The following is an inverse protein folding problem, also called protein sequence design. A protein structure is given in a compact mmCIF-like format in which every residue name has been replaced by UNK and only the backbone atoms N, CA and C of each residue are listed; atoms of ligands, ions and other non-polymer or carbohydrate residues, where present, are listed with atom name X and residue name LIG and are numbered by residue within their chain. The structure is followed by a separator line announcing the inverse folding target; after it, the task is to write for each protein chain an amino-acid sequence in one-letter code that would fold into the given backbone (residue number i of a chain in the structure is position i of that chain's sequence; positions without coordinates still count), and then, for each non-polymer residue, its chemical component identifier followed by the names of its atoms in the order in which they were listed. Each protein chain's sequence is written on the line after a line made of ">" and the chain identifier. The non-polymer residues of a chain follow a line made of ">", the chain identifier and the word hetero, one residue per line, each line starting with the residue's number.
data_IF_209100193765
#
_entry.id   IF_209100193765
#
_cell.length_a   1.000
_cell.length_b   1.000
_cell.length_c   1.000
_cell.angle_alpha   90.00
_cell.angle_beta   90.00
_cell.angle_gamma   90.00
#
_symmetry.space_group_name_H-M   'P 1'
#
loop_
_entity.id
_entity.type
_entity.pdbx_description
1 polymer ?
#
# COMPACT_ATOMS: atom_id res chain seq x y z
N UNK A 1 -17.79 18.67 -17.01
CA UNK A 1 -18.92 17.82 -16.94
C UNK A 1 -19.44 17.77 -15.90
N UNK A 2 -20.77 18.04 -15.14
CA UNK A 2 -21.13 17.91 -13.98
C UNK A 2 -21.29 16.88 -13.35
N UNK A 3 -21.98 15.57 -14.18
CA UNK A 3 -22.02 14.48 -13.65
C UNK A 3 -22.09 12.78 -14.76
N UNK A 4 -22.04 11.98 -14.06
CA UNK A 4 -21.29 10.36 -14.53
C UNK A 4 -22.37 9.70 -14.53
N UNK A 5 -23.17 9.11 -15.03
CA UNK A 5 -23.65 7.75 -14.87
C UNK A 5 -22.78 6.60 -14.85
N UNK A 6 -23.57 5.74 -13.96
CA UNK A 6 -22.79 4.55 -13.90
C UNK A 6 -23.84 3.13 -13.74
N UNK A 7 -22.68 2.34 -14.29
CA UNK A 7 -23.58 1.14 -14.36
C UNK A 7 -24.63 0.43 -13.40
N UNK A 8 -24.08 0.39 -12.42
CA UNK A 8 -24.39 0.47 -10.41
C UNK A 8 -24.06 0.57 -10.20
N UNK A 9 -24.14 0.67 -8.19
CA UNK A 9 -23.65 1.83 -7.41
C UNK A 9 -22.26 0.40 -7.21
N UNK A 10 -22.30 0.12 -5.41
CA UNK A 10 -21.29 -1.20 -4.91
C UNK A 10 -21.59 -2.20 -5.45
N UNK A 11 -22.85 -2.96 -5.93
CA UNK A 11 -23.31 -4.26 -5.86
C UNK A 11 -24.29 -3.85 -7.69
N UNK A 12 -24.95 -5.05 -8.49
CA UNK A 12 -25.43 -4.59 -9.38
C UNK A 12 -26.74 -4.31 -9.37
N UNK A 13 -27.62 -4.67 -8.11
CA UNK A 13 -28.72 -4.29 -7.68
C UNK A 13 -28.78 -2.70 -7.11
N UNK A 14 -28.04 -2.18 -7.19
CA UNK A 14 -27.69 -0.94 -6.36
C UNK A 14 -27.84 0.22 -7.96
N UNK A 15 -29.19 0.06 -8.30
CA UNK A 15 -29.70 0.96 -9.37
C UNK A 15 -30.61 2.33 -9.22
N UNK A 16 -30.55 3.59 -9.54
CA UNK A 16 -29.88 3.87 -10.64
C UNK A 16 -28.59 4.79 -9.79
N UNK A 17 -27.27 4.35 -10.30
CA UNK A 17 -26.11 5.34 -9.72
C UNK A 17 -25.33 5.91 -10.70
N UNK A 18 -24.89 6.79 -10.27
CA UNK A 18 -23.96 8.10 -10.76
C UNK A 18 -22.81 8.83 -9.94
N UNK A 19 -21.96 9.66 -10.27
CA UNK A 19 -20.87 10.51 -9.40
C UNK A 19 -21.11 11.27 -9.92
N UNK A 20 -21.61 12.98 -9.13
CA UNK A 20 -21.66 14.27 -9.62
C UNK A 20 -21.47 15.11 -8.38
N UNK A 21 -20.94 16.59 -9.07
CA UNK A 21 -20.76 17.82 -8.19
C UNK A 21 -22.16 18.24 -8.06
N UNK A 22 -22.32 18.98 -6.89
CA UNK A 22 -23.40 20.28 -6.45
C UNK A 22 -23.11 21.31 -7.28
N UNK A 23 -21.60 21.72 -7.06
CA UNK A 23 -20.84 22.97 -7.74
C UNK A 23 -20.01 22.58 -8.64
N UNK A 24 -20.33 23.03 -9.72
CA UNK A 24 -18.75 22.95 -10.59
C UNK A 24 -19.10 21.86 -11.44
N UNK A 25 -17.88 21.73 -11.97
CA UNK A 25 -17.42 20.18 -12.68
C UNK A 25 -16.90 19.27 -12.20
N UNK A 26 -16.77 18.25 -12.52
CA UNK A 26 -16.23 17.35 -12.24
C UNK A 26 -14.36 17.22 -12.43
N UNK A 27 -13.75 17.18 -11.37
CA UNK A 27 -12.41 17.67 -11.45
C UNK A 27 -11.34 16.38 -12.08
N UNK A 28 -12.67 15.36 -13.09
CA UNK A 28 -11.81 13.98 -13.61
C UNK A 28 -12.29 13.76 -15.01
N UNK A 29 -11.54 13.56 -15.88
CA UNK A 29 -11.75 12.88 -17.29
C UNK A 29 -11.75 11.56 -17.34
N UNK A 30 -12.48 10.74 -17.83
CA UNK A 30 -12.27 9.56 -18.09
C UNK A 30 -11.80 9.36 -19.67
N UNK A 31 -10.44 8.65 -19.80
CA UNK A 31 -9.69 8.77 -21.05
C UNK A 31 -9.58 7.65 -22.00
N UNK A 32 -10.19 6.88 -20.77
CA UNK A 32 -10.30 5.11 -21.65
C UNK A 32 -11.36 4.33 -21.13
N UNK A 33 -11.93 3.68 -21.46
CA UNK A 33 -12.60 2.39 -20.13
C UNK A 33 -13.82 2.34 -19.66
N UNK A 34 -14.60 1.91 -18.94
CA UNK A 34 -16.24 2.33 -17.88
C UNK A 34 -16.23 2.30 -16.79
N UNK A 35 -15.20 3.42 -15.86
CA UNK A 35 -15.19 2.89 -14.37
C UNK A 35 -16.13 2.80 -13.84
N UNK A 36 -16.65 1.94 -13.12
CA UNK A 36 -17.40 1.66 -11.91
C UNK A 36 -17.66 2.90 -10.48
N UNK A 37 -18.35 2.37 -9.73
CA UNK A 37 -18.67 3.14 -8.87
C UNK A 37 -17.22 2.51 -7.87
N UNK A 38 -16.92 1.71 -7.14
CA UNK A 38 -15.60 1.03 -6.46
C UNK A 38 -14.24 1.39 -7.18
N UNK A 39 -14.19 1.57 -8.30
CA UNK A 39 -13.37 2.09 -8.99
C UNK A 39 -13.15 3.68 -8.73
N UNK A 40 -14.11 4.37 -9.09
CA UNK A 40 -14.02 5.84 -8.47
C UNK A 40 -13.29 6.39 -6.76
N UNK A 41 -13.64 4.82 -5.57
CA UNK A 41 -14.11 5.37 -4.49
C UNK A 41 -12.46 5.06 -4.66
N UNK A 42 -11.78 4.05 -5.27
CA UNK A 42 -10.37 3.56 -5.33
C UNK A 42 -9.71 4.53 -5.99
N UNK A 43 -9.87 5.02 -6.77
CA UNK A 43 -8.93 5.71 -7.70
C UNK A 43 -8.99 7.52 -6.61
N UNK A 44 -10.20 7.97 -6.31
CA UNK A 44 -9.96 9.06 -5.98
C UNK A 44 -9.37 8.94 -4.07
N UNK A 45 -9.91 7.85 -3.67
CA UNK A 45 -9.07 8.40 -2.12
C UNK A 45 -7.26 7.59 -2.39
N UNK A 46 -7.14 7.07 -3.51
CA UNK A 46 -6.00 6.95 -4.17
C UNK A 46 -5.18 8.05 -4.53
N UNK A 47 -5.69 8.66 -5.00
CA UNK A 47 -5.00 10.11 -5.87
C UNK A 47 -4.48 11.00 -4.48
N UNK A 48 -5.54 11.23 -3.66
CA UNK A 48 -5.38 11.85 -2.45
C UNK A 48 -4.13 11.63 -1.55
N UNK A 49 -3.57 10.47 -1.60
CA UNK A 49 -3.08 9.40 -0.93
C UNK A 49 -1.42 9.91 -1.00
N UNK A 50 -1.19 9.61 -2.47
CA UNK A 50 0.05 9.87 -3.70
C UNK A 50 0.13 11.42 -3.52
N UNK A 51 -0.78 12.47 -3.48
CA UNK A 51 -0.59 13.61 -3.63
C UNK A 51 -0.18 13.88 -2.40
N UNK A 52 -0.11 13.84 -1.08
CA UNK A 52 0.19 13.85 -0.32
C UNK A 52 1.75 13.56 0.34
N UNK A 53 1.57 12.30 -0.18
CA UNK A 53 3.23 11.42 -0.60
C UNK A 53 4.09 12.46 -1.04
N UNK A 54 4.07 12.47 -2.14
CA UNK A 54 4.81 13.66 -3.19
C UNK A 54 5.07 15.01 -2.20
N UNK A 55 3.48 15.40 -1.81
CA UNK A 55 3.92 16.86 -0.82
C UNK A 55 5.13 16.73 0.16
N UNK A 56 4.80 15.46 1.15
CA UNK A 56 5.73 15.04 2.34
C UNK A 56 7.45 15.08 1.92
N UNK A 57 7.44 14.22 0.97
CA UNK A 57 9.16 13.71 0.32
C UNK A 57 9.32 14.07 -1.00
N UNK A 58 8.99 15.06 -1.20
CA UNK A 58 9.59 15.60 -3.01
C UNK A 58 9.76 14.30 -3.64
N UNK A 59 9.48 13.29 -3.87
CA UNK A 59 9.51 12.31 -4.47
C UNK A 59 8.17 12.12 -5.11
N UNK A 60 8.71 11.61 -6.41
CA UNK A 60 7.35 10.69 -7.57
C UNK A 60 6.42 9.64 -6.32
N UNK A 61 5.18 9.13 -6.51
CA UNK A 61 4.66 8.53 -5.53
C UNK A 61 3.54 8.17 -6.00
N UNK A 62 3.23 6.71 -5.81
CA UNK A 62 2.29 5.78 -6.41
C UNK A 62 1.45 4.78 -5.53
N UNK A 63 0.31 4.40 -5.50
CA UNK A 63 -0.34 3.91 -4.69
C UNK A 63 -0.73 2.64 -5.41
N UNK A 64 -1.24 1.47 -5.05
CA UNK A 64 -2.39 0.32 -5.20
C UNK A 64 -2.93 -0.14 -4.57
N UNK A 65 -4.25 0.35 -4.74
CA UNK A 65 -5.37 0.38 -4.33
C UNK A 65 -7.05 -1.06 -4.24
N UNK A 66 -7.56 -1.04 -3.82
CA UNK A 66 -8.31 -2.17 -3.55
C UNK A 66 -9.13 -2.13 -2.80
N UNK A 67 -10.81 -2.48 -2.22
CA UNK A 67 -11.89 -2.04 -1.49
C UNK A 67 -11.78 -0.56 -0.94
N UNK A 68 -11.17 0.25 -1.08
CA UNK A 68 -10.98 1.26 -0.86
C UNK A 68 -10.00 1.36 0.51
N UNK A 69 -8.73 0.82 -0.13
CA UNK A 69 -7.72 0.65 1.31
C UNK A 69 -6.79 0.59 0.08
N UNK A 70 -5.69 1.22 0.96
CA UNK A 70 -3.92 0.84 0.09
C UNK A 70 -3.69 -0.80 0.38
N UNK A 71 -3.27 -1.12 -0.46
CA UNK A 71 -2.68 -2.66 -0.92
C UNK A 71 -1.25 -2.01 -0.93
N UNK A 72 -0.79 -1.59 -1.39
CA UNK A 72 0.82 -0.84 -1.59
C UNK A 72 0.66 0.65 -1.49
N UNK A 73 1.55 1.19 -1.31
CA UNK A 73 2.12 2.83 -1.24
C UNK A 73 3.54 2.91 -1.22
N UNK A 74 4.33 3.74 -2.01
CA UNK A 74 5.24 3.83 -1.93
C UNK A 74 5.72 5.58 -3.20
N UNK A 75 7.37 5.68 -2.40
CA UNK A 75 7.81 6.83 -3.24
C UNK A 75 8.85 6.42 -4.15
N UNK A 76 9.42 7.09 -4.94
CA UNK A 76 10.52 6.97 -5.77
C UNK A 76 12.44 6.69 -5.49
N UNK A 77 12.21 5.40 -4.65
CA UNK A 77 13.39 5.39 -4.03
C UNK A 77 13.83 4.18 -4.85
N UNK A 78 15.80 4.19 -5.08
CA UNK A 78 15.93 3.01 -5.82
C UNK A 78 15.55 1.50 -5.26
N UNK A 79 15.89 0.98 -6.45
CA UNK A 79 15.65 -0.37 -6.41
C UNK A 79 16.84 -1.33 -6.65
N UNK A 80 17.08 -2.26 -5.65
CA UNK A 80 18.30 -2.79 -5.37
C UNK A 80 17.70 -4.09 -6.37
N UNK A 81 19.17 -4.90 -6.68
CA UNK A 81 18.62 -6.31 -7.16
C UNK A 81 17.61 -7.08 -7.12
N UNK A 82 17.71 -7.19 -5.73
CA UNK A 82 16.84 -8.42 -5.34
C UNK A 82 15.33 -7.98 -5.42
N UNK A 83 14.95 -6.67 -4.96
CA UNK A 83 13.99 -5.67 -5.06
C UNK A 83 13.68 -5.99 -6.43
N UNK A 84 14.28 -5.58 -7.47
CA UNK A 84 13.92 -5.86 -9.43
C UNK A 84 13.48 -6.87 -9.32
N UNK A 85 14.11 -8.18 -8.96
CA UNK A 85 13.81 -9.76 -9.08
C UNK A 85 12.15 -9.73 -8.34
N UNK A 86 12.09 -9.46 -7.61
CA UNK A 86 10.71 -10.09 -6.63
C UNK A 86 9.62 -9.22 -6.78
N UNK A 87 9.88 -8.03 -7.89
CA UNK A 87 9.06 -7.04 -8.59
C UNK A 87 8.99 -7.65 -10.12
N UNK A 88 9.58 -8.12 -10.18
CA UNK A 88 9.44 -9.03 -11.94
C UNK A 88 9.57 -7.81 -12.56
N UNK A 89 10.73 -7.05 -12.56
CA UNK A 89 11.22 -5.67 -13.67
C UNK A 89 12.32 -5.98 -13.75
N UNK A 90 13.39 -7.48 -13.27
CA UNK A 90 14.67 -7.11 -13.37
C UNK A 90 15.14 -7.43 -15.11
N UNK A 91 13.94 -8.02 -15.41
CA UNK A 91 14.15 -8.01 -16.94
C UNK A 91 14.25 -6.70 -18.09
N UNK A 92 14.01 -5.40 -17.42
CA UNK A 92 14.25 -4.05 -17.49
C UNK A 92 15.55 -4.12 -18.03
N UNK A 93 16.16 -3.41 -18.75
CA UNK A 93 17.32 -3.35 -18.84
C UNK A 93 17.69 -1.56 -18.77
N UNK A 94 17.06 -0.81 -19.15
CA UNK A 94 16.89 0.52 -18.94
C UNK A 94 16.53 0.95 -17.69
N UNK A 95 17.22 2.42 -17.44
CA UNK A 95 16.64 2.74 -16.01
C UNK A 95 15.41 3.14 -15.92
N UNK A 96 14.53 2.83 -15.03
CA UNK A 96 13.08 2.78 -14.67
C UNK A 96 12.79 4.65 -14.35
N UNK A 97 12.16 4.98 -15.04
CA UNK A 97 11.67 6.57 -14.20
C UNK A 97 11.20 6.48 -13.20
N UNK A 98 11.35 7.09 -12.57
CA UNK A 98 11.07 7.90 -10.60
C UNK A 98 9.77 7.07 -10.71
N UNK A 99 8.67 7.74 -11.50
CA UNK A 99 6.94 6.88 -10.95
C UNK A 99 7.53 5.55 -11.66
N UNK A 100 7.59 4.83 -12.68
CA UNK A 100 7.58 3.62 -12.67
C UNK A 100 8.50 2.93 -11.53
N UNK A 101 9.52 3.09 -10.74
CA UNK A 101 10.32 3.18 -9.75
C UNK A 101 8.64 3.08 -8.51
N UNK A 102 8.45 4.06 -8.07
CA UNK A 102 7.09 4.45 -7.47
C UNK A 102 6.26 3.28 -7.43
N UNK A 103 5.29 2.64 -8.77
CA UNK A 103 4.83 2.33 -8.78
C UNK A 103 5.01 0.75 -8.72
N UNK A 104 6.29 0.30 -9.24
CA UNK A 104 6.50 -0.77 -9.02
C UNK A 104 7.36 -0.99 -7.44
N UNK A 105 7.70 -0.47 -6.77
CA UNK A 105 7.66 -0.44 -5.19
C UNK A 105 5.74 -0.54 -4.88
N UNK A 106 5.36 0.51 -4.72
CA UNK A 106 3.93 0.40 -4.10
C UNK A 106 3.20 -1.21 -4.66
N UNK A 107 3.15 -1.53 -5.65
CA UNK A 107 2.74 -2.44 -6.25
C UNK A 107 3.28 -4.13 -5.87
N UNK A 108 4.42 -3.63 -5.71
CA UNK A 108 5.34 -5.20 -5.33
C UNK A 108 5.87 -5.21 -3.67
N UNK A 109 5.14 -4.61 -3.11
CA UNK A 109 4.72 -5.16 -1.17
C UNK A 109 3.67 -5.88 -1.11
N UNK A 110 2.59 -5.67 -1.43
CA UNK A 110 1.45 -7.20 -1.97
C UNK A 110 1.16 -7.48 -2.97
N UNK A 111 1.69 -8.01 -3.41
CA UNK A 111 1.76 -8.46 -5.03
C UNK A 111 0.26 -9.26 -4.93
N UNK A 112 0.08 -10.31 -4.05
CA UNK A 112 -1.59 -10.63 -3.82
C UNK A 112 -2.53 -9.92 -3.56
N UNK A 113 -2.68 -8.87 -2.38
CA UNK A 113 -3.51 -7.54 -2.42
C UNK A 113 -3.80 -6.64 -3.61
N UNK A 114 -2.75 -6.38 -3.94
CA UNK A 114 -2.69 -6.09 -5.84
C UNK A 114 -3.01 -6.42 -6.80
N UNK A 115 -3.88 -7.81 -7.16
CA UNK A 115 -4.16 -8.33 -8.04
C UNK A 115 -5.86 -7.56 -8.07
N UNK A 116 -6.07 -7.29 -9.43
CA UNK A 116 -7.24 -6.17 -9.74
C UNK A 116 -7.10 -4.84 -8.67
N UNK A 117 -6.07 -4.60 -8.66
CA UNK A 117 -6.08 -2.93 -7.92
C UNK A 117 -6.45 -2.04 -8.97
N UNK A 118 -6.45 -0.83 -8.20
CA UNK A 118 -6.68 0.97 -8.67
C UNK A 118 -5.47 1.21 -8.47
N UNK A 119 -5.01 2.20 -9.72
CA UNK A 119 -3.13 2.36 -9.52
C UNK A 119 -3.54 3.94 -9.08
N UNK A 120 -2.35 4.51 -8.56
CA UNK A 120 -2.86 6.41 -8.53
C UNK A 120 -1.22 6.54 -8.75
N UNK A 121 -0.48 7.61 -9.63
CA UNK A 121 0.57 7.88 -9.63
C UNK A 121 0.30 9.35 -9.68
N UNK A 122 1.09 9.97 -8.96
CA UNK A 122 1.48 11.57 -8.09
C UNK A 122 1.84 12.75 -9.64
N UNK A 123 2.38 11.88 -10.15
CA UNK A 123 2.84 12.69 -11.78
C UNK A 123 2.51 11.88 -13.06
N UNK A 124 3.21 12.48 -14.13
CA UNK A 124 2.47 12.18 -15.51
C UNK A 124 3.24 10.08 -15.88
N UNK A 125 1.86 9.59 -15.96
CA UNK A 125 1.84 8.55 -16.49
C UNK A 125 2.79 8.09 -17.53
N UNK A 126 4.21 8.06 -17.74
CA UNK A 126 5.13 8.15 -19.09
C UNK A 126 4.99 6.58 -19.92
N UNK A 127 5.90 6.59 -20.47
CA UNK A 127 5.47 5.12 -21.28
C UNK A 127 6.13 3.84 -20.50
N UNK A 128 7.26 3.76 -19.74
CA UNK A 128 8.05 2.97 -18.89
C UNK A 128 6.86 2.46 -18.02
N UNK A 129 6.04 3.21 -17.38
CA UNK A 129 4.65 3.03 -16.69
C UNK A 129 3.96 2.23 -16.77
N UNK A 130 3.85 2.72 -17.68
CA UNK A 130 2.26 2.19 -18.64
C UNK A 130 3.01 0.88 -19.02
N UNK A 131 3.72 0.89 -19.37
CA UNK A 131 4.70 -0.50 -19.83
C UNK A 131 4.37 -1.77 -18.73
N UNK A 132 4.50 -1.09 -17.74
CA UNK A 132 4.79 -1.83 -16.39
C UNK A 132 3.18 -2.37 -15.86
N UNK A 133 2.57 -1.44 -16.13
CA UNK A 133 0.74 -1.63 -15.78
C UNK A 133 0.42 -2.32 -16.64
N UNK A 134 0.88 -2.67 -17.71
CA UNK A 134 0.48 -3.33 -18.97
C UNK A 134 0.66 -4.59 -18.27
N UNK A 135 1.52 -5.07 -17.75
CA UNK A 135 2.22 -6.79 -17.59
C UNK A 135 1.26 -7.25 -16.67
N UNK A 136 0.73 -6.34 -15.47
CA UNK A 136 0.59 -6.36 -14.54
C UNK A 136 -1.16 -6.77 -14.30
N UNK A 137 -1.88 -7.25 -13.61
CA UNK A 137 -4.04 -7.67 -13.64
C UNK A 137 -4.05 -6.03 -12.67
N UNK A 138 -4.80 -5.40 -13.11
CA UNK A 138 -4.81 -4.33 -12.41
C UNK A 138 -6.31 -3.71 -13.31
N UNK A 139 -7.16 -3.03 -12.38
CA UNK A 139 -8.48 -2.28 -12.92
C UNK A 139 -8.11 -1.00 -13.77
N UNK A 140 -7.44 -0.31 -13.17
CA UNK A 140 -7.56 1.08 -13.72
C UNK A 140 -6.61 1.73 -13.53
N UNK A 141 -6.23 3.34 -13.53
CA UNK A 141 -5.19 4.18 -13.40
C UNK A 141 -5.66 5.69 -13.09
N UNK A 142 -5.11 6.00 -12.18
CA UNK A 142 -5.37 7.79 -12.18
C UNK A 142 -4.14 8.43 -11.57
N UNK A 143 -3.69 9.24 -12.94
CA UNK A 143 -3.18 10.36 -13.35
C UNK A 143 -2.87 11.78 -13.40
N UNK A 144 -2.60 12.60 -12.68
CA UNK A 144 -2.50 14.07 -13.70
C UNK A 144 -2.48 14.67 -15.02
N UNK A 145 -1.57 13.28 -15.62
CA UNK A 145 -1.51 13.51 -17.23
C UNK A 145 -1.11 12.32 -17.18
N UNK A 146 -0.96 11.48 -18.87
CA UNK A 146 -0.44 10.67 -19.16
C UNK A 146 -0.07 11.37 -20.66
N UNK A 147 1.63 10.19 -20.83
CA UNK A 147 2.10 11.00 -22.12
C UNK A 147 1.24 9.92 -23.57
N UNK A 148 1.62 10.51 -24.71
CA UNK A 148 1.20 10.00 -25.77
C UNK A 148 0.65 8.84 -25.68
N UNK A 149 1.97 8.14 -25.93
CA UNK A 149 2.77 6.43 -26.03
C UNK A 149 2.21 5.95 -24.40
N UNK A 150 2.09 6.26 -23.57
CA UNK A 150 1.33 5.96 -22.18
C UNK A 150 0.00 5.58 -22.53
N UNK A 151 -0.69 6.34 -23.20
CA UNK A 151 -2.01 6.59 -23.20
C UNK A 151 -2.54 5.33 -24.03
N UNK A 152 -1.45 5.44 -25.19
CA UNK A 152 -1.70 3.90 -26.52
C UNK A 152 -1.29 2.61 -25.96
N UNK A 153 -0.37 2.42 -25.02
CA UNK A 153 -0.39 1.33 -24.52
C UNK A 153 -1.12 1.11 -23.51
N UNK A 154 -1.75 1.73 -22.50
CA UNK A 154 -2.83 1.84 -21.59
C UNK A 154 -4.48 1.52 -22.19
N UNK A 155 -4.39 1.70 -23.77
CA UNK A 155 -5.58 1.77 -24.63
C UNK A 155 -5.60 0.45 -25.12
N UNK A 156 -4.58 -0.18 -25.43
CA UNK A 156 -4.40 -1.41 -25.39
C UNK A 156 -4.88 -2.65 -24.48
N UNK A 157 -5.20 -2.51 -23.44
CA UNK A 157 -4.83 -3.52 -22.21
C UNK A 157 -6.44 -3.51 -22.02
N UNK A 158 -6.32 -4.98 -21.97
CA UNK A 158 -7.82 -5.34 -21.39
C UNK A 158 -9.03 -5.59 -22.53
N UNK A 159 -8.50 -5.57 -24.01
CA UNK A 159 -8.97 -5.65 -25.33
C UNK A 159 -9.42 -4.08 -25.49
N UNK A 160 -9.10 -2.98 -24.99
CA UNK A 160 -9.83 -1.82 -24.88
C UNK A 160 -10.31 -1.32 -24.07
N UNK A 161 -10.53 -2.25 -23.13
CA UNK A 161 -11.13 -1.70 -21.42
C UNK A 161 -10.70 -1.35 -20.28
N UNK A 162 -9.47 -0.86 -20.33
CA UNK A 162 -8.99 -0.83 -19.72
C UNK A 162 -9.38 1.04 -19.15
N UNK A 163 -9.48 1.21 -17.43
CA UNK A 163 -9.94 2.31 -17.13
C UNK A 163 -8.87 3.37 -17.01
N UNK A 164 -8.63 4.46 -17.73
CA UNK A 164 -7.97 5.47 -17.56
C UNK A 164 -8.76 6.55 -17.04
N UNK A 165 -7.59 7.50 -16.11
CA UNK A 165 -8.73 8.54 -15.57
C UNK A 165 -7.58 9.68 -15.06
N UNK A 166 -8.18 11.02 -16.19
CA UNK A 166 -6.99 11.71 -15.90
C UNK A 166 -7.61 12.77 -14.56
N UNK A 167 -6.41 13.17 -13.45
CA UNK A 167 -7.35 13.82 -12.58
C UNK A 167 -6.94 15.68 -12.67
N UNK A 168 -7.74 16.81 -12.46
CA UNK A 168 -6.75 17.71 -12.29
C UNK A 168 -5.96 18.18 -11.10
N UNK A 169 -4.94 18.19 -11.08
CA UNK A 169 -3.88 18.08 -9.37
C UNK A 169 -4.15 19.70 -9.07
N UNK A 170 -5.11 20.56 -9.47
CA UNK A 170 -5.16 21.66 -9.01
C UNK A 170 -6.27 21.79 -8.13
N UNK A 171 -7.14 21.09 -8.33
CA UNK A 171 -9.13 20.78 -7.51
C UNK A 171 -8.41 20.98 -5.97
N UNK A 172 -9.37 21.72 -5.19
CA UNK A 172 -9.27 21.49 -3.86
C UNK A 172 -10.63 21.37 -3.39
N UNK A 173 -10.94 19.77 -2.53
CA UNK A 173 -12.60 19.97 -2.56
C UNK A 173 -12.74 20.64 -1.58
N UNK A 174 -14.47 20.97 -1.20
CA UNK A 174 -15.03 21.59 -0.22
C UNK A 174 -14.13 21.36 1.23
N UNK A 175 -14.36 22.54 2.21
CA UNK A 175 -13.71 22.49 3.60
C UNK A 175 -14.52 21.04 4.11
N UNK A 176 -15.89 20.70 3.87
CA UNK A 176 -16.96 20.55 4.50
C UNK A 176 -17.47 19.10 3.84
N UNK A 177 -17.53 17.82 3.81
CA UNK A 177 -17.66 16.74 4.03
C UNK A 177 -18.92 16.07 3.99
N UNK A 178 -19.51 15.34 3.45
CA UNK A 178 -20.94 14.56 3.90
C UNK A 178 -21.16 12.71 3.72
N UNK A 179 -21.80 12.59 4.66
CA UNK A 179 -22.27 10.83 4.39
C UNK A 179 -23.36 10.60 4.89
N UNK A 180 -23.92 9.62 4.35
CA UNK A 180 -25.41 9.42 4.64
C UNK A 180 -25.34 7.66 5.14
N UNK A 181 -25.96 7.58 5.74
CA UNK A 181 -26.35 6.25 6.76
C UNK A 181 -27.94 6.58 6.86
N UNK A 182 -28.37 5.20 6.56
CA UNK A 182 -29.96 4.84 6.99
C UNK A 182 -30.72 6.59 6.70
N UNK A 183 -30.18 7.38 6.06
CA UNK A 183 -30.87 8.55 5.50
C UNK A 183 -30.68 9.56 6.61
N UNK A 184 -29.71 9.33 6.93
CA UNK A 184 -29.63 10.65 8.11
C UNK A 184 -28.02 10.72 7.54
N UNK A 185 -28.24 12.53 7.38
CA UNK A 185 -26.78 13.09 6.67
C UNK A 185 -25.74 13.20 7.91
N UNK A 186 -24.62 12.94 8.01
CA UNK A 186 -23.45 13.15 8.69
C UNK A 186 -22.60 14.41 7.84
N UNK A 187 -22.02 15.31 9.38
CA UNK A 187 -21.25 16.40 8.17
C UNK A 187 -20.34 16.34 9.23
N UNK A 188 -18.86 16.82 8.82
CA UNK A 188 -18.00 17.34 9.32
C UNK A 188 -16.97 18.13 8.39
N UNK A 189 -15.94 18.61 9.40
CA UNK A 189 -14.82 19.20 8.25
C UNK A 189 -14.01 18.19 7.83
N UNK A 190 -13.55 18.30 6.25
CA UNK A 190 -12.18 16.92 6.29
C UNK A 190 -11.09 16.83 6.70
N UNK A 191 -10.64 15.67 6.89
CA UNK A 191 -9.36 15.62 7.28
C UNK A 191 -8.09 16.51 6.56
N UNK A 192 -7.74 17.50 7.08
CA UNK A 192 -6.72 18.42 6.25
C UNK A 192 -5.53 18.36 7.18
N UNK A 193 -5.23 17.60 8.04
CA UNK A 193 -4.08 16.91 9.02
C UNK A 193 -3.25 17.57 7.77
N UNK A 194 -2.43 17.66 8.10
CA UNK A 194 -0.46 18.02 7.23
C UNK A 194 0.14 16.97 7.82
N UNK A 195 0.79 16.03 7.58
CA UNK A 195 1.82 14.95 7.75
C UNK A 195 3.01 15.40 7.21
N UNK A 196 3.34 16.15 6.40
CA UNK A 196 4.90 16.28 5.81
C UNK A 196 5.77 17.12 7.19
N UNK A 197 5.40 17.80 8.32
CA UNK A 197 6.60 18.24 9.08
C UNK A 197 6.95 17.49 9.55
N UNK A 198 8.04 17.74 10.53
CA UNK A 198 8.94 17.25 11.40
C UNK A 198 8.62 17.11 12.97
N UNK A 199 7.61 18.21 13.14
CA UNK A 199 6.48 18.43 14.24
C UNK A 199 6.07 17.24 14.69
N UNK A 200 5.59 16.50 13.86
CA UNK A 200 5.46 15.06 14.28
C UNK A 200 6.12 14.12 15.17
N UNK A 201 7.44 14.49 15.37
CA UNK A 201 8.44 14.07 16.37
C UNK A 201 8.87 14.50 17.26
N UNK A 202 7.93 15.43 17.71
CA UNK A 202 8.67 16.54 18.79
C UNK A 202 8.52 16.08 20.16
N UNK A 203 7.09 14.94 20.15
CA UNK A 203 7.32 13.92 21.52
C UNK A 203 7.81 12.93 21.89
N UNK A 204 8.91 12.45 22.15
CA UNK A 204 9.22 11.08 22.09
C UNK A 204 9.49 10.60 23.52
N UNK A 205 8.47 9.76 24.10
CA UNK A 205 8.44 9.41 25.32
C UNK A 205 9.48 8.04 25.74
N UNK A 206 9.91 7.73 25.07
CA UNK A 206 10.95 6.85 24.85
C UNK A 206 12.51 6.76 25.29
N UNK A 207 13.30 6.14 26.08
CA UNK A 207 14.70 6.26 26.30
C UNK A 207 15.25 6.51 24.83
N UNK A 208 14.86 5.81 23.76
CA UNK A 208 15.86 6.39 22.73
C UNK A 208 14.85 7.38 22.04
N UNK A 209 15.53 8.60 21.61
CA UNK A 209 14.92 9.51 21.08
C UNK A 209 15.60 9.58 19.41
N UNK A 210 16.53 8.88 19.21
CA UNK A 210 17.19 9.36 17.35
C UNK A 210 16.39 8.18 16.41
N UNK A 211 15.85 9.15 15.77
CA UNK A 211 15.13 9.13 14.74
C UNK A 211 16.15 9.96 13.17
N UNK A 212 16.64 8.23 12.39
CA UNK A 212 17.20 9.24 11.61
C UNK A 212 16.13 10.00 10.20
N UNK A 213 16.66 10.23 9.55
CA UNK A 213 16.01 11.21 8.01
C UNK A 213 15.08 10.44 7.27
N UNK A 214 15.50 9.09 7.11
CA UNK A 214 15.15 8.21 6.43
C UNK A 214 13.90 7.55 7.48
N UNK A 215 14.29 7.38 8.82
CA UNK A 215 12.47 6.93 9.28
C UNK A 215 11.65 7.94 9.85
N UNK A 216 11.74 9.51 9.48
CA UNK A 216 11.17 10.10 9.71
C UNK A 216 10.12 10.12 8.45
N UNK A 217 11.12 10.25 6.98
CA UNK A 217 10.05 10.23 6.15
C UNK A 217 9.58 9.06 5.78
N UNK A 218 10.01 7.49 6.11
CA UNK A 218 9.17 6.22 6.17
C UNK A 218 7.83 6.35 7.00
N UNK A 219 8.13 6.89 8.37
CA UNK A 219 6.83 6.99 9.40
C UNK A 219 5.68 8.44 8.70
N UNK A 220 6.07 9.30 8.02
CA UNK A 220 5.42 10.52 7.37
C UNK A 220 5.19 9.29 6.32
N UNK A 221 5.34 8.42 5.73
CA UNK A 221 4.43 7.74 4.36
C UNK A 221 3.86 6.28 5.00
N UNK A 222 3.98 6.17 6.34
CA UNK A 222 3.06 5.23 7.10
C UNK A 222 1.81 6.11 7.81
N UNK A 223 1.99 7.20 7.97
CA UNK A 223 0.88 8.21 8.81
C UNK A 223 0.18 8.41 7.64
N UNK A 224 0.68 9.23 6.33
CA UNK A 224 -0.09 9.44 5.17
C UNK A 224 -1.07 8.26 4.60
N UNK A 225 -0.40 7.04 4.24
CA UNK A 225 -0.91 5.67 4.26
C UNK A 225 -2.08 5.26 4.68
N UNK A 226 -2.09 5.71 6.37
CA UNK A 226 -3.31 5.31 7.14
C UNK A 226 -4.26 6.04 7.15
N UNK A 227 -4.00 7.53 6.96
CA UNK A 227 -4.95 8.58 6.75
C UNK A 227 -6.24 8.26 5.47
N UNK A 228 -5.50 7.18 4.86
CA UNK A 228 -6.64 6.76 3.88
C UNK A 228 -6.96 5.41 4.03
N UNK A 229 -6.45 4.71 4.88
CA UNK A 229 -6.89 3.21 5.17
C UNK A 229 -8.20 2.82 5.79
N UNK A 230 -9.13 2.21 5.79
CA UNK A 230 -10.58 1.84 6.64
C UNK A 230 -9.29 1.45 8.02
N UNK A 231 -10.20 2.10 9.47
CA UNK A 231 -9.89 1.99 10.05
C UNK A 231 -10.00 0.34 11.06
N UNK A 232 -9.89 -0.07 12.30
CA UNK A 232 -7.78 0.36 12.80
C UNK A 232 -7.29 -0.39 11.69
N UNK A 233 -6.35 0.53 11.45
CA UNK A 233 -5.02 0.66 10.53
C UNK A 233 -4.11 0.83 11.15
N UNK A 234 -3.06 -0.20 10.53
CA UNK A 234 -1.30 -0.08 11.48
C UNK A 234 -0.73 -0.64 9.49
N UNK A 235 0.40 0.41 9.86
CA UNK A 235 1.37 0.43 8.63
C UNK A 235 2.56 0.20 8.78
N UNK A 236 3.17 -0.80 8.29
CA UNK A 236 4.55 -1.16 8.27
C UNK A 236 5.71 -0.52 7.37
N UNK A 237 6.65 0.26 7.19
CA UNK A 237 7.12 0.76 6.38
C UNK A 237 8.61 0.78 6.21
N UNK A 238 9.82 0.71 4.98
CA UNK A 238 10.97 0.26 4.72
C UNK A 238 11.37 1.02 3.28
N UNK A 239 12.10 1.78 3.29
CA UNK A 239 13.12 2.29 2.30
C UNK A 239 12.63 3.33 1.51
N UNK A 240 11.46 4.00 1.73
CA UNK A 240 10.46 4.54 1.11
C UNK A 240 8.94 4.01 0.71
N UNK A 241 8.56 2.58 1.39
CA UNK A 241 7.55 2.23 0.85
C UNK A 241 6.85 1.05 1.96
N UNK A 242 5.37 0.93 1.83
CA UNK A 242 4.80 0.65 2.54
C UNK A 242 4.80 -1.10 2.44
N UNK A 243 5.34 -1.79 3.14
CA UNK A 243 5.85 -2.95 3.43
C UNK A 243 4.64 -4.42 3.43
N UNK A 244 3.66 -3.49 4.38
CA UNK A 244 2.48 -4.85 5.37
C UNK A 244 1.44 -3.44 5.78
N UNK A 245 0.23 -3.45 5.39
CA UNK A 245 -0.47 -2.65 5.42
C UNK A 245 -1.79 -3.45 6.25
N UNK A 246 -2.77 -3.50 7.41
CA UNK A 246 -3.66 -3.59 8.22
C UNK A 246 -4.78 -2.71 7.99
N UNK A 247 -5.86 -3.55 7.83
CA UNK A 247 -6.81 -2.35 7.24
C UNK A 247 -8.82 -3.01 7.77
N UNK A 248 -9.12 -2.00 8.78
CA UNK A 248 -10.81 -2.46 8.57
C UNK A 248 -10.89 -3.91 9.94
N UNK A 249 -9.68 -3.40 10.90
CA UNK A 249 -9.74 -4.41 11.66
C UNK A 249 -10.01 -3.99 13.16
N UNK A 250 -11.29 -4.92 14.32
CA UNK A 250 -12.29 -4.49 14.90
C UNK A 250 -11.35 -4.18 16.53
N UNK A 251 -9.87 -4.94 16.28
CA UNK A 251 -9.20 -5.18 17.55
C UNK A 251 -7.47 -4.77 16.76
N UNK A 252 -6.81 -3.69 17.64
CA UNK A 252 -5.73 -3.02 17.60
C UNK A 252 -4.41 -4.15 17.45
N UNK A 253 -4.57 -5.50 18.03
CA UNK A 253 -3.52 -6.48 17.88
C UNK A 253 -3.90 -7.29 16.78
N UNK A 254 -4.70 -7.53 16.33
CA UNK A 254 -5.24 -8.26 14.95
C UNK A 254 -4.62 -7.52 14.02
N UNK A 255 -5.02 -6.26 14.05
CA UNK A 255 -4.92 -4.90 12.82
C UNK A 255 -2.94 -5.27 12.79
N UNK A 256 -1.90 -5.04 13.97
CA UNK A 256 -0.96 -5.09 14.02
C UNK A 256 -0.09 -6.39 13.47
N UNK A 257 -0.83 -7.63 13.86
CA UNK A 257 -0.33 -9.34 13.26
C UNK A 257 -0.55 -9.17 11.78
N UNK A 258 -1.81 -8.45 11.33
CA UNK A 258 -2.22 -8.44 9.47
C UNK A 258 -0.88 -8.04 8.67
N UNK A 259 -0.44 -6.71 9.02
CA UNK A 259 -0.08 -5.90 8.69
C UNK A 259 1.44 -6.58 9.11
N UNK A 260 2.44 -6.83 10.16
CA UNK A 260 3.12 -7.50 10.43
C UNK A 260 3.65 -8.79 9.66
N UNK A 261 2.79 -9.91 9.40
CA UNK A 261 2.88 -10.68 8.47
C UNK A 261 2.80 -10.68 6.96
N UNK A 262 1.84 -9.63 6.29
CA UNK A 262 2.28 -9.07 5.32
C UNK A 262 3.85 -8.78 5.02
N UNK A 263 4.52 -7.66 6.29
CA UNK A 263 5.58 -7.27 6.18
C UNK A 263 6.76 -8.42 5.67
N UNK A 264 6.42 -9.64 7.16
CA UNK A 264 7.22 -10.40 6.79
C UNK A 264 6.99 -11.73 5.52
N UNK A 265 6.38 -11.73 4.95
CA UNK A 265 6.09 -11.89 3.45
C UNK A 265 6.94 -11.40 2.60
N UNK A 266 6.86 -9.96 2.38
CA UNK A 266 7.78 -9.09 1.86
C UNK A 266 9.02 -9.80 2.33
N UNK A 267 8.99 -9.42 3.37
CA UNK A 267 11.12 -9.78 3.19
C UNK A 267 11.33 -11.60 3.15
N UNK A 268 10.29 -12.47 3.33
CA UNK A 268 10.49 -13.60 2.83
C UNK A 268 10.62 -13.84 1.38
N UNK A 269 10.08 -13.35 0.41
CA UNK A 269 10.45 -12.97 -0.68
C UNK A 269 11.80 -12.86 -1.08
N UNK A 270 12.62 -11.90 -0.15
CA UNK A 270 13.90 -11.66 -0.65
C UNK A 270 14.61 -12.85 -0.02
N UNK A 271 14.12 -13.93 0.35
CA UNK A 271 14.97 -15.19 0.83
C UNK A 271 15.77 -15.70 -0.32
N UNK A 272 17.14 -15.94 -0.25
CA UNK A 272 17.97 -16.66 -1.21
C UNK A 272 17.00 -18.35 -2.11
N UNK A 273 16.40 -18.62 -1.10
CA UNK A 273 15.85 -19.96 -1.47
C UNK A 273 14.45 -19.66 -1.77
N UNK A 274 14.02 -18.72 -1.28
CA UNK A 274 12.69 -18.50 -2.17
C UNK A 274 12.69 -17.98 -3.58
N UNK A 275 13.59 -17.25 -4.00
CA UNK A 275 14.08 -16.32 -4.99
C UNK A 275 14.61 -17.27 -5.72
N UNK A 276 15.21 -18.61 -5.30
CA UNK A 276 15.75 -19.73 -6.14
C UNK A 276 14.73 -20.93 -6.42
N UNK A 277 13.44 -20.78 -6.49
CA UNK A 277 12.36 -21.75 -6.73
C UNK A 277 12.29 -22.02 -8.28
N UNK A 278 12.60 -23.23 -8.15
CA UNK A 278 12.82 -23.67 -9.57
C UNK A 278 11.64 -23.62 -10.35
N UNK A 279 10.99 -22.52 -10.92
CA UNK A 279 9.82 -22.57 -11.67
C UNK A 279 9.90 -23.05 -13.12
N UNK A 280 9.10 -23.56 -13.68
CA UNK A 280 9.02 -23.76 -15.12
C UNK A 280 8.75 -22.33 -16.03
N UNK A 281 9.08 -22.64 -17.32
CA UNK A 281 9.01 -21.43 -18.08
C UNK A 281 7.71 -21.31 -18.44
N UNK A 282 7.10 -19.95 -18.42
CA UNK A 282 5.77 -19.72 -19.33
C UNK A 282 4.64 -19.47 -18.03
N UNK A 283 5.38 -19.81 -16.78
CA UNK A 283 4.10 -19.70 -15.55
C UNK A 283 3.64 -18.38 -15.93
N UNK A 284 2.46 -17.88 -15.35
CA UNK A 284 1.94 -16.35 -15.50
C UNK A 284 2.50 -15.89 -14.28
N UNK A 285 2.56 -14.78 -14.14
CA UNK A 285 2.76 -13.74 -12.78
C UNK A 285 2.02 -14.20 -11.89
N UNK A 286 0.76 -14.09 -11.79
CA UNK A 286 -0.05 -14.25 -10.52
C UNK A 286 -0.12 -15.20 -10.18
N UNK A 287 0.16 -16.67 -11.11
CA UNK A 287 0.15 -17.81 -10.55
C UNK A 287 1.27 -17.94 -9.65
N UNK A 288 2.43 -17.49 -10.28
CA UNK A 288 3.67 -17.54 -9.40
C UNK A 288 3.79 -16.72 -8.65
N UNK A 289 3.02 -15.61 -8.06
CA UNK A 289 2.92 -14.79 -7.24
C UNK A 289 2.21 -15.81 -6.17
N UNK A 290 1.42 -16.06 -6.16
CA UNK A 290 0.42 -17.18 -5.29
C UNK A 290 1.01 -18.28 -5.11
N UNK A 291 1.91 -18.93 -5.81
CA UNK A 291 2.56 -20.72 -5.22
C UNK A 291 3.84 -19.62 -4.35
N UNK A 292 4.57 -18.74 -4.85
CA UNK A 292 5.54 -18.11 -4.12
C UNK A 292 4.89 -17.83 -2.29
N UNK A 293 3.73 -17.22 -2.34
CA UNK A 293 2.89 -16.66 -0.90
C UNK A 293 2.47 -18.03 -0.17
N UNK A 294 1.63 -18.59 -0.81
CA UNK A 294 1.65 -20.33 -0.18
C UNK A 294 3.06 -21.17 0.43
N UNK A 295 4.19 -20.85 -0.57
CA UNK A 295 5.29 -21.83 -0.29
C UNK A 295 5.86 -20.75 1.02
N UNK A 296 5.91 -19.78 1.02
CA UNK A 296 6.40 -19.39 2.71
C UNK A 296 5.21 -19.60 3.82
N UNK A 297 3.89 -19.65 3.45
CA UNK A 297 3.16 -19.58 4.33
C UNK A 297 3.24 -21.04 5.24
N UNK A 298 2.35 -20.94 5.67
CA UNK A 298 1.91 -22.55 6.90
C UNK A 298 1.48 -23.69 5.75
N UNK A 299 0.54 -23.23 4.78
CA UNK A 299 -0.32 -23.96 4.02
C UNK A 299 0.91 -24.54 2.82
N UNK A 300 2.02 -24.37 3.17
CA UNK A 300 3.10 -24.63 1.98
C UNK A 300 2.87 -26.61 0.54
N UNK A 301 2.39 -27.11 2.01
CA UNK A 301 2.07 -28.40 1.71
C UNK A 301 1.04 -28.34 0.24
N UNK A 302 0.14 -27.28 0.06
CA UNK A 302 -1.30 -27.45 -1.09
C UNK A 302 -0.11 -26.99 -2.22
N UNK A 303 1.01 -26.50 -2.36
CA UNK A 303 2.31 -26.56 -3.24
C UNK A 303 2.82 -27.38 -4.01
N UNK A 304 3.31 -28.18 -2.65
CA UNK A 304 4.45 -28.99 -2.73
C UNK A 304 4.09 -30.48 -2.52
N UNK A 305 2.82 -31.01 -2.36
CA UNK A 305 2.31 -32.16 -2.80
C UNK A 305 2.31 -33.05 -4.03
N UNK A 306 2.38 -33.94 -4.11
CA UNK A 306 2.56 -35.03 -5.14
C UNK A 306 1.11 -34.96 -6.46
N UNK A 307 1.03 -34.61 -7.40
CA UNK A 307 0.54 -34.03 -8.78
C UNK A 307 0.36 -33.07 -8.21
N UNK A 308 0.59 -31.90 -7.51
CA UNK A 308 0.58 -30.61 -7.57
C UNK A 308 1.98 -29.60 -8.01
N UNK A 309 3.22 -29.87 -7.40
CA UNK A 309 4.55 -29.24 -7.43
C UNK A 309 4.70 -29.15 -8.92
N UNK A 310 4.08 -30.36 -9.95
CA UNK A 310 4.85 -30.34 -10.94
C UNK A 310 4.14 -29.28 -11.79
N UNK A 311 3.10 -28.56 -11.63
CA UNK A 311 2.26 -28.04 -12.13
C UNK A 311 3.25 -26.53 -12.39
N UNK A 312 4.30 -26.32 -11.44
CA UNK A 312 4.63 -25.11 -11.07
C UNK A 312 5.91 -25.25 -11.44
N UNK A 313 6.35 -26.34 -10.81
CA UNK A 313 8.42 -26.35 -10.58
C UNK A 313 8.63 -27.46 -11.65
N UNK A 314 10.07 -27.32 -11.98
CA UNK A 314 10.73 -28.10 -12.65
C UNK A 314 11.66 -29.52 -11.92
N UNK A 315 11.46 -29.17 -10.65
CA UNK A 315 11.76 -30.02 -9.51
C UNK A 315 11.03 -30.03 -8.11
N UNK A 316 11.02 -30.56 -7.14
CA UNK A 316 10.54 -30.33 -6.20
C UNK A 316 11.31 -29.64 -4.93
N UNK A 317 10.61 -28.32 -4.81
CA UNK A 317 11.73 -27.71 -3.65
C UNK A 317 11.46 -28.05 -2.66
N UNK A 318 12.40 -28.07 -1.41
CA UNK A 318 12.12 -28.23 -0.09
C UNK A 318 11.67 -26.95 0.56
N UNK A 319 10.58 -27.43 1.32
CA UNK A 319 9.96 -26.81 2.24
C UNK A 319 11.08 -25.58 3.33
N UNK A 320 10.46 -24.05 3.56
CA UNK A 320 11.12 -23.57 4.31
C UNK A 320 10.61 -24.07 5.88
N UNK A 321 11.82 -24.20 6.91
CA UNK A 321 11.56 -24.56 8.16
C UNK A 321 11.18 -23.46 9.26
N UNK A 322 10.42 -23.83 10.05
CA UNK A 322 9.69 -22.45 10.81
C UNK A 322 11.14 -21.70 11.51
N UNK A 323 12.64 -22.81 11.64
CA UNK A 323 13.94 -22.30 11.98
C UNK A 323 14.24 -20.97 10.49
N UNK A 324 14.54 -21.48 10.19
CA UNK A 324 15.00 -20.63 8.39
C UNK A 324 14.34 -19.56 8.54
N UNK A 325 12.88 -19.81 8.46
CA UNK A 325 12.02 -18.56 8.35
C UNK A 325 12.33 -17.41 9.28
N UNK A 326 11.96 -17.83 10.71
CA UNK A 326 12.62 -16.97 12.07
C UNK A 326 13.82 -16.13 12.06
N UNK A 327 14.96 -17.24 11.39
CA UNK A 327 16.71 -16.67 11.24
C UNK A 327 16.38 -15.89 9.93
N UNK A 328 15.82 -15.62 9.36
CA UNK A 328 15.70 -14.68 7.88
C UNK A 328 14.80 -13.60 8.27
N UNK A 329 13.90 -13.42 9.18
CA UNK A 329 13.16 -12.76 9.95
C UNK A 329 13.78 -11.86 10.60
N UNK A 330 14.46 -12.11 11.66
CA UNK A 330 15.35 -11.68 12.37
C UNK A 330 16.58 -10.75 11.47
N UNK A 331 16.85 -10.96 10.36
CA UNK A 331 17.78 -10.39 10.08
C UNK A 331 17.15 -8.88 8.93
N UNK A 332 16.03 -8.49 9.58
CA UNK A 332 15.14 -7.84 8.74
C UNK A 332 15.34 -6.24 9.77
N UNK A 333 16.07 -5.29 9.98
CA UNK A 333 16.49 -3.92 10.86
C UNK A 333 15.45 -2.87 10.25
N UNK A 334 15.62 -1.59 10.83
CA UNK A 334 14.86 -0.48 10.29
C UNK A 334 13.52 -0.26 10.25
N UNK A 335 12.43 -1.34 10.31
CA UNK A 335 11.38 -0.67 9.78
C UNK A 335 10.48 -0.05 10.93
N UNK A 336 10.08 0.21 10.01
CA UNK A 336 9.18 1.89 10.39
C UNK A 336 7.60 1.44 10.90
N UNK A 337 7.09 1.69 11.50
CA UNK A 337 5.78 1.54 12.10
C UNK A 337 4.58 2.49 12.43
N UNK A 338 3.74 2.69 11.45
CA UNK A 338 2.42 3.94 11.91
C UNK A 338 1.21 3.23 12.12
N UNK A 339 0.29 3.75 12.99
CA UNK A 339 -0.76 3.58 13.91
C UNK A 339 -2.12 4.84 13.44
N UNK A 340 -2.79 4.22 13.03
CA UNK A 340 -3.61 5.89 13.17
C UNK A 340 -4.38 5.91 14.36
N UNK A 341 -3.91 5.17 15.20
CA UNK A 341 -4.48 5.81 16.68
C UNK A 341 -3.56 4.85 17.74
N UNK A 342 -3.70 5.15 19.47
CA UNK A 342 -2.78 4.79 20.13
C UNK A 342 -2.75 2.99 20.24
N UNK A 343 -1.52 2.70 20.59
CA UNK A 343 -1.51 1.04 20.63
C UNK A 343 -1.57 1.40 22.93
N UNK A 344 -2.90 0.34 22.46
CA UNK A 344 -3.69 -0.13 23.98
C UNK A 344 -2.60 -0.88 25.08
N UNK A 345 -1.87 -1.25 24.37
CA UNK A 345 -0.74 -2.47 25.20
C UNK A 345 0.30 -2.78 24.59
N UNK A 346 1.52 -3.24 25.25
CA UNK A 346 3.08 -3.30 24.78
C UNK A 346 3.09 -4.63 23.70
N UNK A 347 1.54 -5.48 23.89
CA UNK A 347 1.87 -6.70 22.71
C UNK A 347 1.46 -6.10 21.45
N UNK A 348 1.62 -4.94 20.97
CA UNK A 348 1.55 -4.74 19.78
C UNK A 348 3.20 -4.19 19.35
N UNK A 349 3.89 -4.23 20.55
CA UNK A 349 4.72 -3.07 20.32
C UNK A 349 6.07 -5.05 20.41
N UNK A 350 5.57 -6.01 20.67
CA UNK A 350 6.38 -7.20 20.90
C UNK A 350 5.89 -8.01 19.78
N UNK A 351 5.04 -7.85 18.84
CA UNK A 351 4.44 -8.26 17.59
C UNK A 351 5.51 -7.66 16.79
N UNK A 352 5.49 -6.49 16.77
CA UNK A 352 6.08 -5.37 16.09
C UNK A 352 7.70 -5.56 16.09
N UNK A 353 8.32 -5.52 16.77
CA UNK A 353 9.65 -6.14 17.08
C UNK A 353 10.21 -7.24 16.26
N UNK A 354 9.27 -8.48 16.04
CA UNK A 354 9.41 -9.58 15.67
C UNK A 354 9.34 -9.01 14.17
N UNK A 355 9.44 -8.15 13.30
CA UNK A 355 9.42 -7.82 12.40
C UNK A 355 10.74 -6.77 11.53
N UNK A 356 11.73 -6.34 12.86
CA UNK A 356 12.23 -5.56 12.38
C UNK A 356 12.13 -3.86 12.85
N UNK A 357 10.59 -3.48 13.19
CA UNK A 357 10.55 -2.14 13.87
C UNK A 357 11.52 -1.83 14.50
N UNK A 358 12.00 -0.32 14.44
CA UNK A 358 13.29 0.37 15.43
C UNK A 358 12.61 1.71 15.46
N UNK A 359 11.52 2.02 14.68
CA UNK A 359 10.67 3.06 14.72
C UNK A 359 9.11 3.21 14.79
N UNK A 360 8.47 4.15 15.55
CA UNK A 360 7.16 3.83 16.15
C UNK A 360 6.41 5.74 15.61
N UNK A 361 5.28 5.60 15.41
CA UNK A 361 4.94 7.12 15.22
C UNK A 361 3.01 6.29 15.13
N UNK A 362 2.57 7.09 16.66
CA UNK A 362 1.30 6.90 17.33
C UNK A 362 0.68 8.05 17.69
N UNK A 363 -0.45 7.88 17.92
CA UNK A 363 -1.28 9.08 18.62
C UNK A 363 -0.58 9.59 20.00
N UNK A 364 -0.51 8.85 20.75
CA UNK A 364 -0.28 8.16 22.01
C UNK A 364 -1.80 8.79 22.77
N UNK A 365 -1.47 8.69 24.21
CA UNK A 365 -3.32 8.96 24.85
C UNK A 365 -4.33 7.75 25.44
N UNK A 366 -3.26 6.75 25.70
CA UNK A 366 -3.93 5.75 26.05
C UNK A 366 -3.41 6.04 27.77
N UNK A 367 -4.62 5.02 28.51
CA UNK A 367 -3.92 4.85 30.00
C UNK A 367 -3.37 3.70 30.08
N UNK A 368 -2.69 3.31 29.51
CA UNK A 368 -1.81 2.24 29.12
C UNK A 368 -0.19 2.69 28.50
N UNK A 369 -0.23 4.09 28.21
CA UNK A 369 1.16 4.39 27.65
C UNK A 369 2.17 3.93 27.97
N UNK A 370 2.12 3.75 29.57
CA UNK A 370 3.28 3.43 30.52
C UNK A 370 3.47 2.39 29.79
N UNK A 371 3.21 1.10 29.82
CA UNK A 371 3.76 -0.51 29.45
C UNK A 371 3.82 -0.22 28.11
N UNK A 372 3.25 0.81 26.75
CA UNK A 372 3.74 0.68 25.48
C UNK A 372 5.51 1.39 25.22
N UNK A 373 6.03 1.82 26.46
CA UNK A 373 7.03 2.97 26.72
C UNK A 373 7.49 1.85 26.91
N UNK A 374 7.61 1.25 28.04
CA UNK A 374 8.38 0.48 28.52
C UNK A 374 8.84 -0.91 27.77
N UNK A 375 7.49 -1.30 27.08
CA UNK A 375 8.02 -2.42 25.93
C UNK A 375 8.63 -2.03 24.77
N UNK A 376 8.48 -0.80 24.54
CA UNK A 376 10.07 -0.05 23.73
C UNK A 376 11.45 -0.12 24.12
N UNK A 377 11.38 0.69 25.18
CA UNK A 377 12.88 1.18 25.95
C UNK A 377 13.33 -0.36 25.70
N UNK A 378 12.49 -1.74 26.49
CA UNK A 378 13.20 -3.30 26.30
C UNK A 378 13.80 -3.27 25.57
N UNK A 379 13.10 -3.41 24.36
CA UNK A 379 14.11 -3.11 22.40
C UNK A 379 14.72 -2.14 22.20
N UNK A 380 14.85 -0.98 22.61
CA UNK A 380 15.63 -0.28 22.38
C UNK A 380 14.74 1.14 21.01
N UNK A 381 13.68 0.87 20.86
CA UNK A 381 12.65 1.32 19.40
C UNK A 381 12.49 2.96 20.08
N UNK A 382 12.98 3.66 18.86
CA UNK A 382 12.41 5.13 19.20
C UNK A 382 11.22 5.59 18.75
N UNK A 383 10.06 5.94 19.79
CA UNK A 383 9.03 6.15 19.28
C UNK A 383 8.35 7.91 19.72
N UNK A 384 7.51 8.52 18.49
CA UNK A 384 6.90 9.09 18.77
C UNK A 384 5.42 9.31 18.89
N UNK A 385 4.75 10.39 19.85
CA UNK A 385 3.39 10.56 20.38
C UNK A 385 3.29 11.69 19.27
N UNK A 386 2.57 11.45 18.20
CA UNK A 386 1.48 12.66 17.34
C UNK A 386 0.53 13.64 17.92
N UNK A 387 0.11 12.82 18.86
CA UNK A 387 -0.72 13.54 19.24
C UNK A 387 -2.19 13.47 18.17
N UNK A 388 -2.00 12.89 17.27
CA UNK A 388 -2.97 12.64 16.17
C UNK A 388 -3.89 11.66 15.61
N UNK A 389 -5.34 11.22 15.55
CA UNK A 389 -6.01 10.33 15.46
C UNK A 389 -6.27 10.04 13.55
N UNK A 390 -6.15 9.59 12.94
CA UNK A 390 -6.28 8.80 11.40
C UNK A 390 -7.53 7.93 11.44
N UNK A 391 -8.53 8.02 12.13
CA UNK A 391 -9.28 7.35 11.36
C UNK A 391 -10.09 7.64 10.29
N UNK A 392 -10.59 6.73 9.81
CA UNK A 392 -10.96 6.84 8.17
C UNK A 392 -12.20 5.49 8.18
N UNK A 393 -13.19 6.06 8.06
CA UNK A 393 -14.47 5.12 8.03
C UNK A 393 -15.54 5.44 6.41
#
# INVERSE_FOLDING_TARGET
>A
MKELSLKYGCNPNQKPARIFMENGELPIEVLNGRPGYINFLDALNAWQLVKELKKATGLPAAASFKHVSPAGAAVAEPLSDTLRKIYFVDDITEELTPIATAYARARGADRMSSYGDFIALSDECDAMTALLIKREVSDGVIAPSFSDEALEILRSKRKGTYNVIKIDPSYVPEPVETKQVFGITFEQGRNEVDLSGDDLFANIPTENKNFTESAKRDLKIALITLKYTQSNSVCYVKDGQAIGIGAGQQSRIHCTRLAGNKADIWWMRQCPKVMALPFKEGIRRADRDNTIDVYIGDEYEDVLREGVWQQFFTQKPEPLTAEEKKAWIAQNTGVCLGSDAFFPFGDNIERAHKSGVQFIAQAGGSVRDDNVIETCDKYGIAMAFTGIRLFHH
#
